data_IF_256311730062
#
_entry.id   IF_256311730062
#
_cell.length_a   1.000
_cell.length_b   1.000
_cell.length_c   1.000
_cell.angle_alpha   90.00
_cell.angle_beta   90.00
_cell.angle_gamma   90.00
#
_symmetry.space_group_name_H-M   'P 1'
#
loop_
_entity.id
_entity.type
_entity.pdbx_description
1 polymer ?
#
# COMPACT_ATOMS: atom_id res chain seq x y z
N UNK A 1 17.35 -2.13 8.07
CA UNK A 1 16.69 -2.00 6.40
C UNK A 1 15.64 -1.55 6.25
N UNK A 2 15.64 -0.66 5.08
CA UNK A 2 14.59 0.25 4.90
C UNK A 2 13.82 -0.49 3.65
N UNK A 3 13.00 -0.86 3.30
CA UNK A 3 11.99 -1.00 1.87
C UNK A 3 11.24 0.63 1.81
N UNK A 4 12.11 0.75 0.59
CA UNK A 4 11.40 2.22 0.20
C UNK A 4 10.08 2.39 -0.46
N UNK A 5 10.36 3.38 -1.31
CA UNK A 5 9.00 3.07 -2.55
C UNK A 5 8.65 1.85 -3.19
N UNK A 6 9.62 1.22 -3.31
CA UNK A 6 9.75 -0.34 -4.17
C UNK A 6 9.42 -1.77 -3.60
N UNK A 7 8.60 -1.42 -2.21
CA UNK A 7 8.18 -2.90 -1.72
C UNK A 7 9.44 -3.28 -1.44
N UNK A 8 8.89 -4.50 -1.51
CA UNK A 8 9.94 -5.88 -1.47
C UNK A 8 10.11 -6.15 -2.52
N UNK A 9 11.34 -6.88 -2.51
CA UNK A 9 12.06 -7.34 -3.77
C UNK A 9 13.19 -8.01 -3.88
N UNK A 10 14.06 -8.49 -4.56
CA UNK A 10 14.85 -9.88 -4.31
C UNK A 10 16.12 -9.23 -3.30
N UNK A 11 16.45 -8.28 -3.82
CA UNK A 11 17.91 -7.15 -3.17
C UNK A 11 17.34 -6.97 -1.63
N UNK A 12 15.89 -6.92 -0.87
CA UNK A 12 15.44 -6.70 0.49
C UNK A 12 15.55 -7.81 0.99
N UNK A 13 15.27 -9.25 0.33
CA UNK A 13 15.38 -10.61 0.98
C UNK A 13 16.86 -11.06 1.05
N UNK A 14 17.43 -10.98 -0.21
CA UNK A 14 19.44 -10.69 0.18
C UNK A 14 19.61 -10.41 1.38
N UNK A 15 19.27 -9.22 1.87
CA UNK A 15 19.85 -7.84 2.56
C UNK A 15 19.45 -8.78 4.01
N UNK A 16 18.03 -9.69 4.29
CA UNK A 16 17.60 -10.09 5.19
C UNK A 16 18.62 -11.07 5.54
N UNK A 17 18.51 -12.14 4.54
CA UNK A 17 19.92 -13.52 4.20
C UNK A 17 21.25 -12.95 5.01
N UNK A 18 21.54 -11.72 4.65
CA UNK A 18 22.97 -11.06 4.83
C UNK A 18 22.89 -10.90 6.39
N UNK A 19 21.91 -10.05 6.94
CA UNK A 19 21.60 -9.65 8.41
C UNK A 19 21.66 -10.89 9.41
N UNK A 20 21.46 -12.16 9.06
CA UNK A 20 20.80 -13.38 8.85
C UNK A 20 22.25 -14.60 9.35
N UNK A 21 23.12 -13.74 8.71
CA UNK A 21 24.59 -14.71 9.27
C UNK A 21 25.17 -14.06 10.44
N UNK A 22 24.92 -12.92 11.01
CA UNK A 22 25.39 -12.32 12.20
C UNK A 22 24.23 -12.08 13.10
N UNK A 23 23.14 -11.66 13.17
CA UNK A 23 22.31 -11.44 13.85
C UNK A 23 20.68 -12.79 14.33
N UNK A 24 19.93 -12.89 14.88
CA UNK A 24 18.98 -14.02 14.57
C UNK A 24 17.90 -12.75 13.71
N UNK A 25 17.68 -11.78 14.21
CA UNK A 25 16.23 -10.89 14.58
C UNK A 25 16.91 -9.67 12.89
N UNK A 26 16.14 -9.31 12.09
CA UNK A 26 15.97 -8.12 11.40
C UNK A 26 14.59 -7.46 11.73
N UNK A 27 14.79 -5.98 11.63
CA UNK A 27 14.12 -5.30 11.27
C UNK A 27 13.57 -4.27 10.28
N UNK A 28 12.75 -4.81 9.40
CA UNK A 28 12.42 -4.18 8.50
C UNK A 28 11.23 -2.97 8.19
N UNK A 29 11.48 -1.53 7.91
CA UNK A 29 11.03 -0.36 7.68
C UNK A 29 10.10 -0.20 6.65
N UNK A 30 8.80 -0.17 6.40
CA UNK A 30 8.22 0.38 6.10
C UNK A 30 7.48 1.78 6.04
N UNK A 31 7.19 2.46 4.85
CA UNK A 31 6.24 3.88 4.90
C UNK A 31 5.08 3.52 4.21
N UNK A 32 4.77 2.07 4.28
CA UNK A 32 3.22 1.99 3.87
C UNK A 32 2.17 2.83 5.00
N UNK A 33 1.42 3.52 4.50
CA UNK A 33 0.40 3.55 5.59
C UNK A 33 -1.27 2.84 5.99
N UNK A 34 -1.11 1.68 4.62
CA UNK A 34 -2.68 0.98 5.05
C UNK A 34 -2.14 -0.36 5.76
N UNK A 35 -2.58 -0.20 6.58
CA UNK A 35 -2.33 -1.88 7.67
C UNK A 35 -2.62 -2.73 6.65
N UNK A 36 -3.72 -3.04 5.48
CA UNK A 36 -3.84 -4.12 5.28
C UNK A 36 -2.61 -4.46 3.79
N UNK A 37 -1.84 -3.29 3.80
CA UNK A 37 -0.69 -3.18 2.62
C UNK A 37 0.64 -3.57 3.50
N UNK A 38 0.81 -3.34 4.69
CA UNK A 38 1.71 -3.59 5.87
C UNK A 38 1.58 -5.23 6.17
N UNK A 39 0.23 -5.39 6.50
CA UNK A 39 0.33 -6.86 6.64
C UNK A 39 0.58 -7.67 5.60
N UNK A 40 0.31 -7.25 4.35
CA UNK A 40 0.26 -8.16 3.31
C UNK A 40 1.90 -7.96 2.81
N UNK A 41 2.64 -7.13 3.22
CA UNK A 41 3.99 -6.80 2.98
C UNK A 41 4.68 -8.15 4.29
N UNK A 42 4.01 -8.21 5.31
CA UNK A 42 4.63 -8.77 6.48
C UNK A 42 4.42 -10.58 6.35
N UNK A 43 3.01 -10.63 5.74
CA UNK A 43 2.89 -11.91 5.02
C UNK A 43 3.61 -12.65 4.09
N UNK A 44 4.20 -11.37 3.05
CA UNK A 44 5.05 -12.09 1.92
C UNK A 44 6.24 -11.97 2.37
N UNK A 45 7.35 -10.74 3.15
CA UNK A 45 8.30 -11.22 3.69
C UNK A 45 8.25 -12.49 4.54
N UNK A 46 7.70 -13.43 5.32
CA UNK A 46 7.50 -13.94 6.21
C UNK A 46 7.44 -16.18 4.74
N UNK A 47 6.90 -15.54 3.55
CA UNK A 47 6.80 -16.55 3.12
C UNK A 47 7.90 -16.62 1.98
N UNK A 48 8.74 -15.18 1.31
CA UNK A 48 9.64 -15.03 0.51
C UNK A 48 10.81 -15.64 1.72
N UNK A 49 11.04 -15.48 2.63
CA UNK A 49 12.34 -15.32 3.74
C UNK A 49 12.68 -16.77 4.06
N UNK A 50 11.58 -17.31 4.06
CA UNK A 50 10.90 -18.51 5.16
C UNK A 50 11.34 -18.15 7.27
N UNK A 51 11.40 -17.11 7.02
CA UNK A 51 11.37 -16.14 8.82
C UNK A 51 10.46 -16.37 9.53
N UNK A 52 10.33 -16.34 10.59
CA UNK A 52 8.97 -16.25 11.59
C UNK A 52 8.50 -14.41 11.47
N UNK A 53 7.05 -14.13 11.38
CA UNK A 53 7.35 -13.13 11.69
C UNK A 53 7.04 -12.59 12.68
N UNK A 54 7.75 -11.65 13.75
CA UNK A 54 7.25 -11.64 15.41
C UNK A 54 6.75 -10.68 15.44
N UNK A 55 6.63 -9.30 15.37
CA UNK A 55 6.15 -8.74 15.39
C UNK A 55 5.87 -6.98 14.35
N UNK A 56 4.53 -5.94 14.10
CA UNK A 56 4.68 -5.21 13.85
C UNK A 56 4.20 -3.83 14.54
N UNK A 57 5.46 -3.26 14.69
CA UNK A 57 5.50 -1.86 15.87
C UNK A 57 5.51 -0.50 14.19
N UNK A 58 4.30 0.28 15.08
CA UNK A 58 4.13 1.70 15.00
C UNK A 58 5.22 2.18 15.39
N UNK A 59 5.96 3.26 14.04
CA UNK A 59 6.82 4.07 14.31
C UNK A 59 6.15 5.25 14.01
N UNK A 60 7.76 6.19 14.52
CA UNK A 60 7.00 8.07 14.18
C UNK A 60 6.56 8.48 12.85
N UNK A 61 7.63 7.43 11.74
CA UNK A 61 7.29 7.61 10.56
C UNK A 61 7.45 5.98 9.83
N UNK A 62 6.12 5.67 10.11
CA UNK A 62 5.99 4.57 8.85
C UNK A 62 5.54 3.39 9.76
N UNK A 63 5.97 2.05 10.07
CA UNK A 63 5.88 0.52 10.65
C UNK A 63 7.17 0.04 10.34
N UNK A 64 7.42 -0.86 11.34
CA UNK A 64 8.73 -1.68 11.63
C UNK A 64 7.93 -3.51 11.74
N UNK A 65 8.21 -3.95 10.58
CA UNK A 65 8.35 -5.40 10.64
C UNK A 65 9.44 -6.19 10.82
N UNK A 66 9.10 -7.02 12.02
CA UNK A 66 10.12 -7.96 13.21
C UNK A 66 10.15 -8.84 12.66
N UNK A 67 10.98 -9.92 11.85
CA UNK A 67 11.32 -11.04 11.19
C UNK A 67 12.61 -11.77 12.08
N UNK A 68 11.76 -13.01 12.81
CA UNK A 68 13.18 -13.74 13.03
C UNK A 68 13.54 -15.39 12.05
N UNK A 69 14.53 -15.51 12.09
CA UNK A 69 15.22 -16.51 11.40
C UNK A 69 14.66 -17.44 11.37
N UNK A 70 14.33 -18.25 12.65
CA UNK A 70 14.02 -19.72 12.95
C UNK A 70 15.82 -20.09 13.35
N UNK A 71 15.44 -21.07 14.20
CA UNK A 71 16.43 -21.91 14.98
C UNK A 71 17.30 -22.81 13.83
N UNK A 72 16.74 -23.07 12.69
CA UNK A 72 16.75 -23.98 11.95
C UNK A 72 17.63 -23.62 10.49
N UNK A 73 17.53 -22.20 10.12
CA UNK A 73 17.72 -21.86 9.35
C UNK A 73 19.18 -21.74 8.47
N UNK A 74 18.81 -22.55 7.15
CA UNK A 74 20.08 -22.69 6.31
C UNK A 74 20.01 -21.50 5.13
N UNK A 75 20.97 -21.80 4.74
CA UNK A 75 21.33 -20.03 3.89
C UNK A 75 20.62 -20.98 2.44
N UNK A 76 19.22 -20.57 2.12
CA UNK A 76 18.80 -20.82 1.00
C UNK A 76 20.17 -20.64 -0.47
N UNK A 77 20.92 -21.75 -0.86
CA UNK A 77 21.96 -21.97 -2.35
C UNK A 77 21.43 -21.18 -3.39
N UNK A 78 20.08 -20.68 -4.06
CA UNK A 78 19.51 -20.14 -4.91
C UNK A 78 19.45 -18.80 -3.69
N UNK A 79 19.69 -17.64 -4.22
CA UNK A 79 19.37 -16.20 -3.68
C UNK A 79 18.38 -15.72 -4.13
N UNK A 80 18.14 -16.13 -5.41
CA UNK A 80 16.69 -15.52 -6.04
C UNK A 80 15.60 -16.67 -5.75
N UNK A 81 14.76 -16.14 -4.64
CA UNK A 81 13.83 -16.48 -4.64
C UNK A 81 12.88 -16.05 -6.01
N UNK A 82 11.91 -17.46 -6.69
CA UNK A 82 11.44 -17.17 -8.03
C UNK A 82 10.20 -16.40 -8.02
N UNK A 83 10.14 -16.07 -6.88
CA UNK A 83 8.70 -15.17 -6.83
C UNK A 83 9.20 -13.75 -6.72
N UNK A 84 9.97 -13.41 -6.24
CA UNK A 84 10.40 -11.77 -6.05
C UNK A 84 10.82 -11.12 -7.16
N UNK A 85 10.22 -10.46 -7.31
CA UNK A 85 10.67 -9.12 -8.76
C UNK A 85 11.86 -8.59 -8.56
N UNK A 86 12.62 -8.46 -9.47
CA UNK A 86 13.81 -8.00 -9.75
C UNK A 86 13.49 -6.55 -9.33
N UNK A 87 15.17 -5.84 -9.05
CA UNK A 87 14.93 -4.34 -8.62
C UNK A 87 14.35 -3.73 -9.65
N UNK A 88 14.26 -3.77 -11.02
CA UNK A 88 13.72 -2.60 -12.41
C UNK A 88 12.24 -3.25 -11.59
N UNK A 89 11.75 -4.30 -12.22
CA UNK A 89 10.38 -4.46 -12.03
C UNK A 89 9.86 -3.98 -11.12
N UNK A 90 10.64 -4.14 -9.72
CA UNK A 90 9.96 -3.63 -8.38
C UNK A 90 9.54 -2.17 -8.50
N UNK A 91 10.98 -1.17 -9.55
CA UNK A 91 10.39 -0.14 -9.27
C UNK A 91 9.22 -0.04 -10.47
N UNK A 92 9.28 -0.40 -11.52
CA UNK A 92 8.11 -0.08 -12.66
C UNK A 92 6.86 -0.29 -11.79
N UNK A 93 6.58 -1.37 -11.11
CA UNK A 93 5.27 -2.10 -10.30
C UNK A 93 4.86 -0.58 -8.98
N UNK A 94 6.10 -0.02 -8.88
CA UNK A 94 5.77 1.12 -8.18
C UNK A 94 5.25 1.93 -8.43
N UNK A 95 5.94 2.33 -9.44
CA UNK A 95 5.76 3.74 -10.67
C UNK A 95 3.95 3.44 -11.23
N UNK A 96 3.82 2.22 -11.32
CA UNK A 96 2.29 2.28 -12.41
C UNK A 96 1.04 1.91 -11.05
N UNK A 97 1.43 1.73 -9.54
CA UNK A 97 0.91 1.99 -8.42
C UNK A 97 0.79 3.21 -7.83
N UNK A 98 1.65 4.81 -8.41
CA UNK A 98 1.19 5.73 -8.28
C UNK A 98 0.84 6.39 -8.91
N UNK A 99 0.55 6.02 -10.34
CA UNK A 99 -0.54 6.24 -11.78
C UNK A 99 -1.40 5.51 -11.22
N UNK A 100 -1.90 4.64 -11.02
CA UNK A 100 -3.42 4.29 -10.84
C UNK A 100 -4.23 4.86 -9.65
N UNK A 101 -3.07 5.06 -8.68
CA UNK A 101 -3.51 6.23 -7.54
C UNK A 101 -3.96 7.32 -7.74
N UNK A 102 -2.86 8.21 -8.47
CA UNK A 102 -3.64 9.70 -9.13
C UNK A 102 -5.04 9.76 -10.00
N UNK A 103 -5.00 8.09 -11.13
CA UNK A 103 -5.87 7.85 -11.55
C UNK A 103 -7.02 8.00 -10.60
N UNK A 104 -7.10 6.97 -9.75
CA UNK A 104 -8.39 6.83 -9.17
C UNK A 104 -8.75 8.16 -8.01
N UNK A 105 -7.58 8.94 -7.89
CA UNK A 105 -8.22 9.98 -7.37
C UNK A 105 -8.93 10.94 -7.78
N UNK A 106 -8.28 11.06 -9.24
CA UNK A 106 -9.16 12.05 -10.38
C UNK A 106 -10.57 11.23 -10.92
N UNK A 107 -10.32 10.50 -10.53
CA UNK A 107 -11.80 9.66 -11.50
C UNK A 107 -13.11 9.78 -10.43
N UNK A 108 -12.60 9.69 -8.44
CA UNK A 108 -13.15 9.84 -7.71
C UNK A 108 -13.84 11.26 -7.54
N UNK A 109 -12.87 12.19 -7.72
CA UNK A 109 -13.42 13.83 -7.58
C UNK A 109 -13.92 14.27 -8.69
N UNK A 110 -14.11 14.08 -9.94
CA UNK A 110 -14.50 13.88 -10.92
C UNK A 110 -16.31 13.10 -10.43
N UNK A 111 -16.31 12.43 -10.28
CA UNK A 111 -17.15 11.57 -9.89
C UNK A 111 -18.31 12.59 -8.64
N UNK A 112 -17.73 13.06 -7.41
CA UNK A 112 -17.90 13.72 -6.62
C UNK A 112 -18.56 14.99 -7.28
N UNK A 113 -18.03 15.47 -7.77
CA UNK A 113 -18.35 16.79 -8.44
C UNK A 113 -19.66 16.63 -9.50
N UNK A 114 -19.62 15.39 -10.29
CA UNK A 114 -20.87 15.19 -10.96
C UNK A 114 -22.22 14.89 -10.24
N UNK A 115 -22.02 14.48 -9.21
CA UNK A 115 -23.11 14.34 -7.98
C UNK A 115 -23.36 15.72 -7.52
N UNK A 116 -22.77 16.67 -7.11
CA UNK A 116 -23.10 17.33 -6.22
C UNK A 116 -23.61 18.66 -7.39
N UNK A 117 -23.32 18.50 -8.24
CA UNK A 117 -24.04 19.31 -9.62
C UNK A 117 -25.04 18.73 -10.06
N UNK A 118 -25.46 17.39 -9.92
CA UNK A 118 -26.95 16.49 -9.85
C UNK A 118 -27.38 17.47 -8.90
N UNK A 119 -27.21 17.56 -7.75
CA UNK A 119 -27.77 17.69 -6.85
C UNK A 119 -28.58 19.44 -6.41
N UNK A 120 -27.63 20.02 -6.93
CA UNK A 120 -27.74 21.92 -7.00
C UNK A 120 -29.04 21.64 -8.09
N UNK A 121 -28.74 20.94 -9.20
CA UNK A 121 -29.83 21.40 -10.15
C UNK A 121 -30.90 21.34 -9.90
N UNK A 122 -31.48 19.68 -9.02
CA UNK A 122 -32.53 19.30 -8.60
C UNK A 122 -33.11 20.13 -7.45
N UNK A 123 -32.00 20.77 -6.53
CA UNK A 123 -33.15 21.48 -5.42
C UNK A 123 -33.53 22.95 -6.30
N UNK A 124 -32.56 23.25 -6.94
CA UNK A 124 -33.25 24.81 -7.94
C UNK A 124 -34.30 24.47 -8.89
N UNK A 125 -34.07 23.14 -9.59
CA UNK A 125 -35.79 23.02 -10.17
C UNK A 125 -37.01 22.77 -8.93
N UNK A 126 -36.86 22.33 -7.84
CA UNK A 126 -37.65 22.27 -6.97
C UNK A 126 -38.16 23.88 -6.52
N UNK A 127 -37.04 24.26 -6.25
CA UNK A 127 -37.64 25.90 -5.68
C UNK A 127 -38.09 26.62 -7.24
N UNK A 128 -37.79 26.31 -8.26
CA UNK A 128 -38.49 27.13 -9.71
C UNK A 128 -39.78 26.57 -9.49
N UNK A 129 -40.81 25.12 -9.80
CA UNK A 129 -41.86 24.93 -9.70
C UNK A 129 -42.26 25.59 -7.93
N UNK A 130 -41.64 25.21 -6.89
CA UNK A 130 -42.73 26.43 -5.84
C UNK A 130 -42.81 27.31 -6.18
N UNK A 131 -42.20 28.19 -6.99
CA UNK A 131 -42.34 29.77 -7.27
C UNK A 131 -43.57 30.22 -8.37
N UNK A 132 -43.46 29.33 -9.32
CA UNK A 132 -44.31 29.19 -10.03
C UNK A 132 -45.62 28.84 -9.65
N UNK A 133 -46.04 28.13 -8.78
CA UNK A 133 -47.27 27.40 -7.91
C UNK A 133 -47.70 28.98 -7.13
N UNK A 134 -46.55 29.78 -6.81
CA UNK A 134 -47.25 30.69 -5.55
C UNK A 134 -47.59 32.08 -6.60
N UNK A 135 -47.30 31.90 -7.75
CA UNK A 135 -47.56 32.95 -8.87
C UNK A 135 -49.10 32.89 -9.08
N UNK A 136 -49.33 31.86 -9.15
CA UNK A 136 -50.90 31.60 -9.91
C UNK A 136 -52.10 31.25 -9.05
N UNK A 137 -51.77 31.94 -7.27
CA UNK A 137 -52.57 31.90 -6.68
C UNK A 137 -52.69 33.11 -6.18
N UNK A 138 -52.38 34.15 -6.96
CA UNK A 138 -52.74 35.69 -6.68
C UNK A 138 -54.06 36.33 -7.97
#
# INVERSE_FOLDING_TARGET
MASGRRGVFDGVVEGLHQHWKHREVVKVITMQRNIAQIMYTANFLEAESGGALVSVDKLKEGHAIIIYRGKNYRRPSKLLAANLLTKREALHRSLLMQRIGSLKFFAYKRQSTISEIILNLAELQKSQENNQGRLQVR
#
